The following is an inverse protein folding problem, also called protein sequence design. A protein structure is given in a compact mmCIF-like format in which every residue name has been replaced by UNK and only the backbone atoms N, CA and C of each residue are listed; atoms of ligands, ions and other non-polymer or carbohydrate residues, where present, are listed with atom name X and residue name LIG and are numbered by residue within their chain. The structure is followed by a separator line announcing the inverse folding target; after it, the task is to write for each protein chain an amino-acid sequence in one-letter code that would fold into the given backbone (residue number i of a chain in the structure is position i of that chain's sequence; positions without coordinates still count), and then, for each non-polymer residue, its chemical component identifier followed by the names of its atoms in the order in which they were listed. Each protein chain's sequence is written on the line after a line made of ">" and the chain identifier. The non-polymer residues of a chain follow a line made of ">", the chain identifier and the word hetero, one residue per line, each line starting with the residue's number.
data_IF_296690302598
#
_entry.id   IF_296690302598
#
_cell.length_a   1.000
_cell.length_b   1.000
_cell.length_c   1.000
_cell.angle_alpha   90.00
_cell.angle_beta   90.00
_cell.angle_gamma   90.00
#
_symmetry.space_group_name_H-M   'P 1'
#
loop_
_entity.id
_entity.type
_entity.pdbx_description
1 polymer ?
#
# COMPACT_ATOMS: atom_id res chain seq x y z
N UNK A 1 2.47 9.84 -9.63
CA UNK A 1 2.76 8.41 -9.98
C UNK A 1 3.97 8.37 -10.79
N UNK A 2 5.16 7.05 -10.05
CA UNK A 2 6.36 7.22 -10.83
C UNK A 2 5.95 6.41 -12.06
N UNK A 3 7.13 6.38 -12.88
CA UNK A 3 8.10 5.91 -14.38
C UNK A 3 6.69 4.10 -14.30
N UNK A 4 7.50 3.46 -13.26
CA UNK A 4 6.98 2.32 -12.93
C UNK A 4 5.45 2.37 -13.81
N UNK A 5 4.90 3.37 -12.81
CA UNK A 5 3.23 3.15 -13.05
C UNK A 5 2.76 2.87 -14.73
N UNK A 6 3.64 4.82 -15.50
CA UNK A 6 3.14 4.82 -16.49
C UNK A 6 3.82 3.61 -17.78
N UNK A 7 4.64 3.09 -17.21
CA UNK A 7 5.12 2.06 -18.12
C UNK A 7 4.10 0.70 -18.18
N UNK A 8 3.77 0.42 -17.04
CA UNK A 8 2.70 -0.61 -16.19
C UNK A 8 1.19 -0.39 -17.44
N UNK A 9 0.86 0.78 -17.09
CA UNK A 9 -0.62 1.38 -17.99
C UNK A 9 -0.45 1.72 -19.57
N UNK A 10 0.79 1.90 -20.19
CA UNK A 10 1.23 1.66 -21.28
C UNK A 10 1.33 0.31 -22.06
N UNK A 11 1.83 -0.83 -20.91
CA UNK A 11 1.80 -2.53 -21.51
C UNK A 11 0.50 -2.59 -21.45
N UNK A 12 -0.52 -2.19 -20.90
CA UNK A 12 -1.68 -3.11 -20.59
C UNK A 12 -2.43 -1.85 -21.54
N UNK A 13 -2.62 -1.08 -22.02
CA UNK A 13 -2.78 -0.68 -23.31
C UNK A 13 -2.62 -1.32 -24.51
N UNK A 14 -0.94 -1.64 -25.03
CA UNK A 14 -1.05 -2.27 -25.84
C UNK A 14 -1.68 -3.60 -25.72
N UNK A 15 -1.53 -4.00 -24.74
CA UNK A 15 -2.11 -5.64 -24.74
C UNK A 15 -3.60 -5.54 -24.54
N UNK A 16 -4.45 -4.56 -24.32
CA UNK A 16 -6.07 -4.99 -24.94
C UNK A 16 -6.10 -4.34 -26.67
N UNK A 17 -5.18 -3.32 -27.02
CA UNK A 17 -5.12 -3.18 -28.63
C UNK A 17 -5.26 -4.82 -29.28
N UNK A 18 -4.13 -5.32 -28.48
CA UNK A 18 -3.99 -6.83 -29.56
C UNK A 18 -4.80 -7.41 -29.18
N UNK A 19 -5.64 -7.30 -28.10
CA UNK A 19 -6.86 -8.68 -27.77
C UNK A 19 -7.96 -8.25 -28.42
N UNK A 20 -8.06 -6.93 -28.81
CA UNK A 20 -9.43 -6.08 -29.64
C UNK A 20 -9.12 -6.77 -30.92
N UNK A 21 -7.90 -6.65 -31.60
CA UNK A 21 -7.78 -6.70 -32.81
C UNK A 21 -7.95 -8.46 -33.29
N UNK A 22 -7.69 -9.67 -32.08
CA UNK A 22 -7.88 -10.02 -32.13
C UNK A 22 -9.20 -11.20 -31.98
N UNK A 23 -10.09 -9.95 -31.44
CA UNK A 23 -11.12 -10.99 -31.12
C UNK A 23 -11.51 -11.51 -29.89
N UNK A 24 -10.71 -11.47 -29.21
CA UNK A 24 -10.71 -12.15 -27.63
C UNK A 24 -11.60 -11.28 -26.48
N UNK A 25 -12.28 -11.63 -26.95
CA UNK A 25 -13.61 -10.65 -25.56
C UNK A 25 -12.94 -11.45 -24.18
N UNK A 26 -12.76 -12.97 -24.37
CA UNK A 26 -12.36 -13.10 -22.72
C UNK A 26 -11.02 -12.22 -22.53
N UNK A 27 -10.00 -12.07 -22.86
CA UNK A 27 -9.07 -11.65 -22.64
C UNK A 27 -8.96 -10.32 -22.45
N UNK A 28 -10.25 -9.05 -23.24
CA UNK A 28 -10.46 -7.97 -22.97
C UNK A 28 -11.06 -7.10 -21.26
N UNK A 29 -11.83 -8.87 -20.96
CA UNK A 29 -12.58 -9.01 -19.68
C UNK A 29 -11.76 -9.00 -18.82
N UNK A 30 -10.54 -10.04 -18.90
CA UNK A 30 -9.66 -10.09 -17.35
C UNK A 30 -8.52 -8.85 -17.55
N UNK A 31 -8.29 -8.81 -18.56
CA UNK A 31 -7.59 -6.97 -18.61
C UNK A 31 -8.32 -5.86 -18.05
N UNK A 32 -9.86 -5.88 -17.92
CA UNK A 32 -10.59 -4.64 -17.42
C UNK A 32 -10.65 -4.74 -16.25
N UNK A 33 -10.91 -5.99 -15.87
CA UNK A 33 -10.95 -6.32 -14.52
C UNK A 33 -9.74 -6.24 -13.33
N UNK A 34 -8.32 -6.30 -14.11
CA UNK A 34 -7.48 -6.46 -13.53
C UNK A 34 -6.87 -4.63 -13.79
N UNK A 35 -7.25 -4.03 -14.79
CA UNK A 35 -6.89 -2.35 -14.73
C UNK A 35 -7.81 -1.91 -13.80
N UNK A 36 -8.92 -2.70 -13.82
CA UNK A 36 -10.19 -2.20 -12.47
C UNK A 36 -9.57 -2.23 -10.85
N UNK A 37 -8.75 -3.23 -10.83
CA UNK A 37 -8.24 -3.75 -9.40
C UNK A 37 -6.88 -2.89 -9.37
N UNK A 38 -6.12 -2.62 -10.14
CA UNK A 38 -5.00 -2.02 -10.40
C UNK A 38 -5.42 -0.45 -9.52
N UNK A 39 -6.37 0.65 -9.97
CA UNK A 39 -6.61 1.64 -9.53
C UNK A 39 -7.13 1.54 -8.03
N UNK A 40 -7.75 0.15 -7.59
CA UNK A 40 -8.32 0.49 -6.37
C UNK A 40 -7.16 -0.34 -5.74
N UNK A 41 -5.59 -0.47 -6.29
CA UNK A 41 -4.77 -1.04 -5.22
C UNK A 41 -3.89 0.85 -5.03
N UNK A 42 -3.72 1.41 -5.99
CA UNK A 42 -3.16 2.87 -6.15
C UNK A 42 -4.02 3.79 -5.43
N UNK A 43 -5.30 3.63 -5.30
CA UNK A 43 -5.75 4.09 -4.93
C UNK A 43 -5.67 4.05 -3.31
N UNK A 44 -5.97 2.94 -2.65
CA UNK A 44 -5.96 2.41 -1.63
C UNK A 44 -4.56 2.59 -1.16
N UNK A 45 -2.99 2.24 -1.91
CA UNK A 45 -1.74 2.77 -1.18
C UNK A 45 -1.70 4.31 -0.93
N UNK A 46 -2.49 4.92 -1.76
CA UNK A 46 -2.08 6.44 -1.76
C UNK A 46 -3.13 6.67 -0.68
N UNK A 47 -4.12 6.85 -0.24
CA UNK A 47 -5.12 6.71 0.78
C UNK A 47 -3.79 6.95 1.95
N UNK A 48 -3.70 5.56 2.56
CA UNK A 48 -2.71 5.12 3.35
C UNK A 48 -1.66 6.24 3.70
N UNK A 49 -0.73 6.32 3.11
CA UNK A 49 0.52 7.09 2.61
C UNK A 49 -0.10 8.78 3.25
N UNK A 50 -0.68 9.20 2.58
CA UNK A 50 -1.33 10.59 2.47
C UNK A 50 -2.28 10.50 3.72
N UNK A 51 -2.84 9.80 4.84
CA UNK A 51 -3.19 9.58 5.94
C UNK A 51 -1.75 9.96 6.84
N UNK A 52 -1.18 8.99 6.88
CA UNK A 52 0.31 9.19 7.88
C UNK A 52 0.59 10.46 7.82
N UNK A 53 0.56 11.48 6.47
CA UNK A 53 1.44 12.41 5.95
C UNK A 53 0.77 13.26 6.49
N UNK A 54 -0.88 13.13 6.32
CA UNK A 54 -1.44 14.68 6.94
C UNK A 54 -1.53 14.85 8.55
N UNK A 55 -1.66 13.18 9.25
CA UNK A 55 -1.18 13.36 10.83
C UNK A 55 -0.28 13.62 11.30
N UNK A 56 1.31 13.53 10.17
CA UNK A 56 2.54 14.01 10.83
C UNK A 56 2.62 15.42 10.31
N UNK A 57 1.49 16.28 9.50
CA UNK A 57 1.71 17.68 9.32
C UNK A 57 1.07 18.40 10.45
N UNK A 58 -0.04 17.88 10.87
CA UNK A 58 -0.57 18.06 11.88
C UNK A 58 -0.28 18.10 13.28
N UNK A 59 0.49 17.50 13.28
CA UNK A 59 1.78 16.95 14.42
C UNK A 59 2.63 18.22 14.59
N UNK A 60 3.46 18.18 13.59
CA UNK A 60 4.08 18.82 13.23
C UNK A 60 3.95 20.42 13.91
N UNK A 61 2.27 21.02 13.16
CA UNK A 61 1.86 22.45 12.84
C UNK A 61 1.79 22.33 14.97
N UNK A 62 1.79 21.60 15.53
CA UNK A 62 1.63 21.63 17.22
C UNK A 62 2.84 21.59 17.46
N UNK A 63 3.94 21.48 16.87
CA UNK A 63 5.62 21.72 16.94
C UNK A 63 6.72 20.40 17.56
N UNK A 64 5.84 19.05 16.74
CA UNK A 64 6.19 17.60 17.00
C UNK A 64 7.87 17.36 15.89
N UNK A 65 8.35 18.62 15.40
CA UNK A 65 9.49 18.23 14.33
C UNK A 65 9.68 17.10 14.06
N UNK A 66 8.84 16.73 13.28
CA UNK A 66 8.86 14.79 12.31
C UNK A 66 9.33 15.47 11.20
N UNK A 67 10.31 14.73 10.55
CA UNK A 67 10.64 14.70 9.10
C UNK A 67 10.08 13.59 8.33
N UNK A 68 9.56 13.81 7.03
CA UNK A 68 8.85 12.92 6.51
C UNK A 68 9.95 12.70 4.55
N UNK A 69 10.02 11.55 5.06
CA UNK A 69 10.38 10.92 3.66
C UNK A 69 9.95 10.09 3.07
N UNK A 70 9.48 10.25 1.45
CA UNK A 70 8.90 9.08 0.47
C UNK A 70 9.64 8.95 -0.30
N UNK A 71 9.68 7.58 -0.20
CA UNK A 71 9.94 6.80 -2.03
C UNK A 71 8.98 6.23 -2.42
N UNK A 72 8.67 6.22 -4.26
CA UNK A 72 8.24 5.38 -5.23
C UNK A 72 8.90 4.11 -5.37
N UNK A 73 8.34 3.63 -6.21
CA UNK A 73 8.90 1.91 -6.32
C UNK A 73 9.75 1.58 -5.78
N UNK A 74 9.09 1.31 -4.79
CA UNK A 74 9.99 0.67 -3.06
C UNK A 74 9.94 -0.87 -3.31
N UNK A 75 10.53 -1.86 -3.17
CA UNK A 75 10.77 -3.00 -2.82
C UNK A 75 10.27 -3.36 -1.93
N UNK A 76 9.75 -4.17 -0.94
CA UNK A 76 9.82 -5.25 0.12
C UNK A 76 9.39 -6.11 0.21
N UNK A 77 8.89 -7.16 1.34
CA UNK A 77 8.67 -8.63 1.80
C UNK A 77 7.70 -8.68 2.61
N UNK A 78 6.69 -8.95 2.52
CA UNK A 78 5.44 -9.78 2.87
C UNK A 78 5.34 -11.44 2.75
N UNK A 79 5.98 -11.85 3.74
CA UNK A 79 5.88 -13.38 4.02
C UNK A 79 6.89 -13.78 2.76
N UNK A 80 6.10 -14.67 1.48
CA UNK A 80 7.58 -14.92 0.71
C UNK A 80 7.39 -14.53 -0.64
N UNK A 81 6.80 -13.03 -0.72
CA UNK A 81 5.84 -12.60 -1.90
C UNK A 81 6.79 -11.25 -1.73
N UNK A 82 7.08 -10.77 -2.97
CA UNK A 82 7.89 -9.41 -3.20
C UNK A 82 6.58 -8.07 -3.67
N UNK A 83 6.41 -7.27 -2.71
CA UNK A 83 5.68 -6.37 -3.05
C UNK A 83 6.49 -4.72 -3.40
N UNK A 84 5.35 -4.36 -4.57
CA UNK A 84 6.39 -3.23 -5.41
C UNK A 84 5.33 -1.89 -5.26
N UNK A 85 5.72 -0.61 -4.12
CA UNK A 85 4.30 0.19 -4.22
C UNK A 85 5.43 1.45 -3.49
N UNK A 86 5.19 2.28 -2.43
CA UNK A 86 5.32 3.47 -1.78
C UNK A 86 5.78 2.86 -0.24
N UNK A 87 7.45 3.94 -0.05
CA UNK A 87 7.46 4.14 1.56
C UNK A 87 7.30 5.33 1.88
N UNK A 88 7.03 5.44 2.91
CA UNK A 88 6.70 6.67 3.80
C UNK A 88 7.15 6.43 4.97
N UNK A 89 8.83 7.35 5.60
CA UNK A 89 9.13 7.44 6.74
C UNK A 89 8.69 8.31 7.08
N UNK A 90 8.81 8.37 8.94
CA UNK A 90 8.60 9.64 9.54
C UNK A 90 9.24 9.74 10.78
N UNK A 91 10.28 10.39 11.17
CA UNK A 91 11.08 10.63 12.29
C UNK A 91 11.06 11.34 12.86
N UNK A 92 11.77 11.13 14.12
CA UNK A 92 12.25 11.75 15.25
C UNK A 92 13.29 12.13 15.85
N UNK A 93 14.38 12.27 15.66
CA UNK A 93 15.43 11.89 16.63
C UNK A 93 16.19 10.56 15.99
N UNK A 94 15.88 9.40 16.71
CA UNK A 94 16.46 8.39 16.83
C UNK A 94 14.91 7.09 16.61
N UNK A 95 13.78 7.88 16.45
CA UNK A 95 13.16 7.26 16.37
C UNK A 95 12.21 7.21 15.34
N UNK A 96 11.67 6.59 14.30
CA UNK A 96 11.44 6.06 12.96
C UNK A 96 10.11 5.11 12.83
N UNK A 97 9.03 5.98 12.59
CA UNK A 97 7.76 5.08 11.99
C UNK A 97 7.95 4.63 10.44
N UNK A 98 8.05 3.47 9.76
CA UNK A 98 7.96 3.25 8.12
C UNK A 98 6.42 2.68 8.18
N UNK A 99 5.90 3.18 6.88
CA UNK A 99 4.98 2.63 6.31
C UNK A 99 5.32 2.50 4.82
N UNK A 100 5.15 0.96 4.59
CA UNK A 100 5.30 0.59 2.76
C UNK A 100 3.97 -0.01 2.66
N UNK A 101 3.75 0.32 1.45
CA UNK A 101 2.00 -0.10 0.80
C UNK A 101 3.11 -0.48 -0.35
N UNK A 102 2.16 -2.04 -1.39
CA UNK A 102 2.52 -2.43 -2.18
C UNK A 102 1.82 -3.83 -2.81
N UNK A 103 1.76 -3.77 -3.95
CA UNK A 103 1.44 -5.16 -4.52
C UNK A 103 2.40 -5.97 -5.29
N UNK A 104 1.94 -7.38 -5.72
CA UNK A 104 2.75 -7.87 -6.88
C UNK A 104 2.88 -7.26 -8.48
N UNK A 105 3.93 -7.13 -8.90
CA UNK A 105 3.93 -6.56 -10.07
C UNK A 105 3.88 -7.53 -11.52
N UNK A 106 4.48 -8.74 -11.10
CA UNK A 106 5.10 -9.65 -11.76
C UNK A 106 4.72 -11.11 -11.35
N UNK A 107 4.39 -11.92 -12.12
CA UNK A 107 4.15 -13.61 -11.05
C UNK A 107 5.58 -13.98 -10.08
N UNK A 108 6.46 -13.96 -10.90
CA UNK A 108 7.50 -14.08 -9.53
C UNK A 108 7.59 -13.18 -8.43
N UNK A 109 6.68 -12.22 -8.04
CA UNK A 109 6.63 -11.57 -7.31
C UNK A 109 5.58 -12.23 -6.28
N UNK A 110 5.37 -13.34 -6.41
CA UNK A 110 4.48 -13.85 -5.58
C UNK A 110 2.70 -13.29 -5.52
N UNK A 111 2.23 -13.67 -4.43
CA UNK A 111 1.05 -13.42 -4.66
C UNK A 111 0.49 -12.38 -3.21
N UNK A 112 -0.53 -11.60 -3.10
CA UNK A 112 -0.55 -10.77 -1.54
C UNK A 112 -1.51 -12.10 -0.57
N UNK A 113 -0.43 -12.18 0.28
CA UNK A 113 -1.43 -13.00 1.85
C UNK A 113 -2.37 -12.66 2.25
N UNK A 114 -3.63 -13.46 2.16
CA UNK A 114 -4.98 -13.27 2.67
C UNK A 114 -5.53 -13.02 1.24
N UNK A 115 -5.26 -13.03 0.06
CA UNK A 115 -6.23 -12.85 -1.17
C UNK A 115 -6.54 -11.43 -1.76
N UNK A 116 -6.00 -10.87 -1.28
CA UNK A 116 -6.18 -9.58 -1.33
C UNK A 116 -5.23 -8.63 -2.76
N UNK A 117 -5.56 -6.81 -2.15
CA UNK A 117 -5.44 -6.63 -3.53
C UNK A 117 -4.11 -5.83 -3.29
N UNK A 118 -3.40 -5.86 -2.13
CA UNK A 118 -2.15 -5.18 -1.63
C UNK A 118 -2.16 -5.22 -0.03
N UNK A 119 -0.46 -5.18 -0.17
CA UNK A 119 -0.08 -5.85 1.21
C UNK A 119 0.33 -4.23 2.03
N UNK A 120 0.02 -4.03 3.26
CA UNK A 120 1.20 -2.85 3.53
C UNK A 120 1.96 -3.41 5.06
N UNK A 121 3.07 -2.48 5.88
CA UNK A 121 3.33 -3.06 6.54
C UNK A 121 3.96 -1.73 7.06
N UNK A 122 3.38 -1.52 8.66
CA UNK A 122 3.30 -0.36 9.64
C UNK A 122 4.71 -0.65 10.72
N UNK A 123 5.72 -0.18 10.43
CA UNK A 123 6.70 -0.79 11.79
C UNK A 123 7.49 0.54 12.18
N UNK A 124 7.72 0.08 13.60
CA UNK A 124 8.49 1.13 14.60
C UNK A 124 10.30 0.58 14.92
N UNK A 125 11.06 1.27 14.18
CA UNK A 125 12.69 1.21 14.48
C UNK A 125 12.65 0.89 15.51
N UNK A 126 13.45 -0.28 15.71
CA UNK A 126 13.84 -0.99 17.39
C UNK A 126 12.84 -1.71 17.90
N UNK A 127 11.44 -1.56 17.73
CA UNK A 127 10.17 -2.39 18.33
C UNK A 127 9.33 -3.19 17.71
N UNK A 128 10.17 -4.86 17.23
CA UNK A 128 9.54 -5.07 16.46
C UNK A 128 7.70 -5.94 16.38
N UNK A 129 7.57 -5.88 17.81
CA UNK A 129 6.54 -5.85 18.18
C UNK A 129 4.68 -4.65 18.39
N UNK A 130 5.72 -3.59 17.82
CA UNK A 130 4.58 -2.45 17.97
C UNK A 130 3.84 -2.28 16.38
N UNK A 131 4.56 -3.21 15.73
CA UNK A 131 4.07 -2.92 14.23
C UNK A 131 2.45 -3.96 13.47
N UNK A 132 2.16 -3.66 12.31
CA UNK A 132 0.80 -3.84 11.87
C UNK A 132 1.14 -4.32 10.45
N UNK A 133 0.67 -5.40 10.03
CA UNK A 133 0.23 -5.74 9.06
C UNK A 133 -1.13 -5.75 8.36
N UNK A 134 -1.24 -4.74 7.01
CA UNK A 134 -2.40 -4.25 6.72
C UNK A 134 -2.38 -5.37 5.69
N UNK A 135 -3.83 -5.33 4.85
CA UNK A 135 -4.55 -5.99 3.61
C UNK A 135 -5.43 -5.14 3.13
N UNK A 136 -5.37 -4.96 1.93
CA UNK A 136 -6.66 -4.25 1.36
C UNK A 136 -6.99 -5.08 0.51
N UNK A 137 -8.43 -4.90 0.98
CA UNK A 137 -9.83 -5.28 0.26
C UNK A 137 -10.63 -4.40 -0.93
N UNK A 138 -11.57 -5.40 -1.45
CA UNK A 138 -12.29 -4.09 -2.66
C UNK A 138 -13.68 -4.55 -1.51
N UNK A 139 -13.90 -3.10 -1.61
CA UNK A 139 -15.75 -3.09 -0.67
C UNK A 139 -16.59 -2.12 -1.89
N UNK A 140 -17.55 -2.72 -1.88
CA UNK A 140 -17.94 -2.16 -3.19
C UNK A 140 -17.15 -1.27 -4.40
N UNK A 141 -17.61 0.10 -4.83
CA UNK A 141 -16.79 0.55 -5.53
C UNK A 141 -15.01 1.09 -4.75
N UNK A 142 -15.19 1.07 -3.74
CA UNK A 142 -13.80 1.61 -3.17
C UNK A 142 -13.05 0.25 -2.44
N UNK A 143 -11.69 0.59 -1.85
CA UNK A 143 -10.68 -0.29 -1.08
C UNK A 143 -10.98 -0.23 0.24
N UNK A 144 -10.55 -1.43 0.85
CA UNK A 144 -10.75 -0.85 2.42
C UNK A 144 -9.53 -1.61 2.93
N UNK A 145 -8.53 -1.03 3.67
CA UNK A 145 -7.79 -1.81 4.51
C UNK A 145 -7.85 -2.32 5.52
N UNK A 146 -7.55 -3.52 6.02
CA UNK A 146 -7.94 -4.65 7.16
C UNK A 146 -6.87 -4.86 7.68
N UNK A 147 -6.49 -5.02 9.33
CA UNK A 147 -5.44 -5.11 10.08
C UNK A 147 -5.70 -7.16 10.16
N UNK A 148 -4.46 -7.21 9.55
CA UNK A 148 -4.03 -8.96 10.19
C UNK A 148 -3.47 -8.65 11.53
N UNK A 149 -4.76 -8.91 12.74
CA UNK A 149 -4.22 -9.23 13.63
C UNK A 149 -3.12 -10.48 14.77
N UNK A 150 -2.44 -10.51 15.24
CA UNK A 150 -1.62 -11.74 15.76
C UNK A 150 -2.27 -12.63 15.96
N UNK A 151 -3.97 -12.51 16.33
CA UNK A 151 -4.62 -13.83 16.50
C UNK A 151 -5.11 -14.44 15.68
N UNK A 152 -4.83 -13.93 14.41
CA UNK A 152 -5.41 -14.48 12.75
C UNK A 152 -6.60 -13.69 12.92
N UNK A 153 -6.85 -13.41 13.61
CA UNK A 153 -8.73 -12.49 12.85
C UNK A 153 -8.08 -11.34 12.08
N UNK A 154 -9.33 -10.64 11.19
CA UNK A 154 -9.62 -9.11 10.50
C UNK A 154 -9.82 -8.28 11.47
N UNK A 155 -9.26 -7.20 11.41
CA UNK A 155 -10.29 -6.01 11.77
C UNK A 155 -10.00 -5.14 10.48
N UNK A 156 -11.12 -4.05 10.95
CA UNK A 156 -11.07 -2.88 10.09
C UNK A 156 -10.01 -1.58 10.51
N UNK A 157 -9.18 -0.97 9.94
CA UNK A 157 -7.76 -0.42 9.90
C UNK A 157 -9.14 1.41 10.28
N UNK A 158 -8.91 1.98 11.55
CA UNK A 158 -9.27 3.14 11.99
C UNK A 158 -8.22 3.86 11.74
N UNK A 159 -9.23 5.31 11.52
CA UNK A 159 -8.02 6.46 11.98
C UNK A 159 -7.17 6.35 13.30
N UNK A 160 -8.25 5.75 13.91
CA UNK A 160 -7.46 5.97 15.71
C UNK A 160 -6.11 4.93 15.72
N UNK A 161 -6.22 3.97 15.20
CA UNK A 161 -5.22 2.94 15.01
C UNK A 161 -3.91 3.80 14.11
N UNK A 162 -3.93 4.30 13.49
CA UNK A 162 -3.04 5.17 12.75
C UNK A 162 -2.75 5.94 13.52
N UNK A 163 -3.41 6.79 14.66
CA UNK A 163 -3.34 7.96 15.24
C UNK A 163 -2.40 7.21 16.88
N UNK A 164 -2.75 6.06 16.52
CA UNK A 164 -1.60 5.66 17.89
C UNK A 164 -0.18 5.40 17.61
N UNK A 165 -0.45 4.84 16.42
CA UNK A 165 1.21 4.69 15.60
C UNK A 165 2.27 6.28 15.50
N UNK A 166 1.47 7.13 15.38
CA UNK A 166 2.29 8.51 15.36
C UNK A 166 2.15 9.00 17.10
N UNK A 167 1.65 8.41 17.85
CA UNK A 167 1.68 9.09 19.20
C UNK A 167 2.31 8.19 19.99
N UNK A 168 2.67 6.52 19.33
CA UNK A 168 4.19 5.50 19.86
C UNK A 168 5.12 6.83 19.08
N UNK A 169 5.31 6.56 18.23
CA UNK A 169 5.99 7.65 17.48
C UNK A 169 6.77 8.68 18.20
N UNK A 170 5.87 9.76 18.69
CA UNK A 170 6.33 10.77 19.42
C UNK A 170 6.82 10.71 21.36
N UNK A 171 6.16 9.26 21.24
CA UNK A 171 6.09 9.03 22.90
C UNK A 171 5.79 9.32 23.59
#
# INVERSE_FOLDING_TARGET
>A
MGSLDEEYERQMGDARERARAQGRGDVLDYLDLRAANDRLRAAGVEWLVETFTALAGEANRAGAGLSLSRTEAHRFRVGNSTMVGTRLVLSRGVRALTVEAGWPRAPRDGVVRGGGLASALVGHFGLRDAGDELLLVPEGDSPRWLVLEKTGARSALLEERLSRHLAKLLG
#
